data_IF_097174505772
#
_entry.id   IF_097174505772
#
_cell.length_a   1.000
_cell.length_b   1.000
_cell.length_c   1.000
_cell.angle_alpha   90.00
_cell.angle_beta   90.00
_cell.angle_gamma   90.00
#
_symmetry.space_group_name_H-M   'P 1'
#
loop_
_entity.id
_entity.type
_entity.pdbx_description
1 polymer ?
#
# COMPACT_ATOMS: atom_id res chain seq x y z
N UNK A 1 -17.46 19.22 9.71
CA UNK A 1 -16.07 19.58 10.49
C UNK A 1 -15.16 18.76 9.14
N UNK A 2 -14.59 19.88 9.52
CA UNK A 2 -13.24 19.48 8.20
C UNK A 2 -11.72 19.44 9.24
N UNK A 3 -11.52 17.84 9.60
CA UNK A 3 -10.29 17.91 10.69
C UNK A 3 -9.44 18.55 9.84
N UNK A 4 -8.66 19.27 10.62
CA UNK A 4 -7.57 20.36 10.29
C UNK A 4 -6.10 20.28 10.83
N UNK A 5 -6.04 18.74 11.06
CA UNK A 5 -4.51 18.48 11.28
C UNK A 5 -3.75 17.64 9.95
N UNK A 6 -2.75 18.06 10.48
CA UNK A 6 -2.06 17.55 9.33
C UNK A 6 -1.66 16.08 9.09
N UNK A 7 -1.79 15.15 8.41
CA UNK A 7 -1.56 14.13 8.00
C UNK A 7 0.32 13.47 9.04
N UNK A 8 -0.14 12.44 9.70
CA UNK A 8 0.85 11.94 10.37
C UNK A 8 2.63 11.27 9.44
N UNK A 9 3.30 11.85 9.52
CA UNK A 9 4.20 11.36 8.93
C UNK A 9 5.38 10.13 9.64
N UNK A 10 4.89 9.59 10.61
CA UNK A 10 5.46 8.36 11.14
C UNK A 10 4.77 7.06 11.61
N UNK A 11 5.35 6.22 11.69
CA UNK A 11 4.31 5.02 11.64
C UNK A 11 3.99 4.94 13.39
N UNK A 12 5.11 5.40 13.79
CA UNK A 12 4.54 4.80 15.29
C UNK A 12 3.80 6.31 16.27
N UNK A 13 3.45 7.19 15.25
CA UNK A 13 3.32 8.71 16.20
C UNK A 13 1.73 7.96 15.10
N UNK A 14 1.47 7.70 14.59
CA UNK A 14 0.01 6.84 13.70
C UNK A 14 -0.67 5.75 14.73
N UNK A 15 0.40 5.35 15.19
CA UNK A 15 0.09 3.93 16.50
C UNK A 15 -0.64 4.26 17.55
N UNK A 16 0.22 5.66 18.19
CA UNK A 16 0.05 6.21 19.29
C UNK A 16 -1.13 6.64 19.22
N UNK A 17 -1.91 7.42 18.08
CA UNK A 17 -2.90 8.71 18.25
C UNK A 17 -3.62 7.11 18.19
N UNK A 18 -3.87 6.19 17.19
CA UNK A 18 -4.45 5.00 17.48
C UNK A 18 -4.85 4.15 18.08
N UNK A 19 -3.80 3.95 19.83
CA UNK A 19 -3.57 3.40 20.53
C UNK A 19 -4.30 4.02 21.29
N UNK A 20 -4.24 5.51 21.87
CA UNK A 20 -5.23 6.51 22.86
C UNK A 20 -6.25 6.22 22.34
N UNK A 21 -7.49 6.44 20.85
CA UNK A 21 -8.26 6.03 20.71
C UNK A 21 -9.51 5.14 21.21
N UNK A 22 -8.14 3.79 21.01
CA UNK A 22 -8.54 2.40 21.41
C UNK A 22 -8.66 2.51 22.84
N UNK A 23 -7.99 2.90 23.54
CA UNK A 23 -7.95 2.55 25.00
C UNK A 23 -8.78 3.18 25.69
N UNK A 24 -9.30 4.37 25.22
CA UNK A 24 -10.50 5.28 25.58
C UNK A 24 -11.61 5.03 25.64
N UNK A 25 -11.82 3.64 24.75
CA UNK A 25 -13.23 2.69 24.89
C UNK A 25 -12.69 1.34 25.26
N UNK A 26 -11.37 0.73 24.63
CA UNK A 26 -11.19 -0.18 25.63
C UNK A 26 -9.38 -0.46 25.95
N UNK A 27 -10.05 -0.78 27.19
CA UNK A 27 -8.75 0.19 28.11
C UNK A 27 -7.21 -1.09 28.05
N UNK A 28 -7.76 -2.84 27.95
CA UNK A 28 -7.41 -4.24 28.51
C UNK A 28 -7.10 -4.97 27.32
N UNK A 29 -7.66 -5.26 26.39
CA UNK A 29 -7.78 -6.00 25.76
C UNK A 29 -8.82 -7.18 26.35
N UNK A 30 -8.50 -8.35 25.16
CA UNK A 30 -7.21 -8.65 24.14
C UNK A 30 -8.24 -7.81 22.89
N UNK A 31 -6.93 -7.78 22.06
CA UNK A 31 -7.10 -6.79 21.12
C UNK A 31 -6.73 -7.58 19.86
N UNK A 32 -7.26 -7.63 18.67
CA UNK A 32 -7.31 -8.31 17.64
C UNK A 32 -7.05 -7.43 16.57
N UNK A 33 -6.18 -7.10 15.54
CA UNK A 33 -6.08 -5.85 15.07
C UNK A 33 -5.76 -6.60 13.59
N UNK A 34 -6.23 -5.60 12.54
CA UNK A 34 -6.01 -6.00 11.29
C UNK A 34 -5.51 -5.10 10.32
N UNK A 35 -5.21 -5.45 9.51
CA UNK A 35 -4.55 -4.14 8.43
C UNK A 35 -4.03 -4.40 7.11
N UNK A 36 -4.82 -3.58 6.23
CA UNK A 36 -4.54 -4.07 4.75
C UNK A 36 -3.72 -3.04 3.76
N UNK A 37 -2.52 -3.41 3.32
CA UNK A 37 -1.55 -2.99 2.67
C UNK A 37 -0.54 -1.77 3.88
N UNK A 38 -0.35 -0.44 3.07
CA UNK A 38 0.07 0.11 4.34
C UNK A 38 -0.14 -0.05 5.91
N UNK A 39 -1.49 -0.34 5.83
CA UNK A 39 -1.97 -0.55 7.26
C UNK A 39 -2.14 -1.46 8.38
N UNK A 40 -1.21 -2.51 7.49
CA UNK A 40 -0.75 -3.79 7.98
C UNK A 40 0.48 -3.39 8.99
N UNK A 41 1.27 -2.10 8.13
CA UNK A 41 2.39 -1.69 8.88
C UNK A 41 1.97 -1.35 10.13
N UNK A 42 1.02 0.09 9.80
CA UNK A 42 0.49 0.52 11.15
C UNK A 42 -0.27 -0.42 12.46
N UNK A 43 -0.80 -1.23 12.10
CA UNK A 43 -1.75 -2.20 12.78
C UNK A 43 -0.39 -3.00 13.87
N UNK A 44 0.56 -3.21 13.01
CA UNK A 44 1.69 -4.36 13.87
C UNK A 44 2.68 -3.30 14.63
N UNK A 45 2.61 -2.54 14.70
CA UNK A 45 3.24 -1.23 15.51
C UNK A 45 2.18 -0.75 16.81
N UNK A 46 1.00 -0.59 16.39
CA UNK A 46 -0.07 -0.42 17.54
C UNK A 46 -0.02 -1.63 18.07
N UNK A 47 -0.20 -2.87 17.64
CA UNK A 47 -0.13 -4.08 18.32
C UNK A 47 1.21 -3.95 19.40
N UNK A 48 2.45 -3.72 19.04
CA UNK A 48 3.69 -3.14 19.82
C UNK A 48 3.36 -2.14 20.78
N UNK A 49 2.85 -1.16 20.48
CA UNK A 49 2.54 -0.27 21.53
C UNK A 49 1.48 -0.27 22.93
N UNK A 50 0.50 -0.95 22.07
CA UNK A 50 -0.77 -1.46 23.05
C UNK A 50 -0.17 -2.62 23.71
N UNK A 51 0.57 -3.77 23.85
CA UNK A 51 1.88 -4.84 24.30
C UNK A 51 2.50 -4.11 25.63
N UNK A 52 3.09 -2.89 24.81
CA UNK A 52 4.42 -1.95 25.80
C UNK A 52 3.80 -1.17 27.35
N UNK A 53 2.46 -0.94 26.34
CA UNK A 53 1.29 -0.02 27.68
C UNK A 53 0.66 -1.03 28.50
N UNK A 54 0.92 -2.46 28.48
CA UNK A 54 -0.06 -3.65 28.95
C UNK A 54 -1.09 -4.47 28.43
N UNK A 55 -1.64 -3.74 27.33
CA UNK A 55 -2.52 -4.74 27.01
C UNK A 55 -2.15 -5.94 26.14
N UNK A 56 -3.10 -6.92 26.59
CA UNK A 56 -3.07 -7.95 25.96
C UNK A 56 -3.48 -7.95 24.15
N UNK A 57 -2.67 -8.43 23.08
CA UNK A 57 -2.90 -8.21 21.67
C UNK A 57 -2.97 -9.88 21.83
N UNK A 58 -4.24 -10.71 20.95
CA UNK A 58 -3.99 -11.83 20.93
C UNK A 58 -4.50 -12.01 19.39
N UNK A 59 -4.37 -11.28 18.48
CA UNK A 59 -3.64 -11.34 16.89
C UNK A 59 -3.83 -10.07 16.37
N UNK A 60 -3.02 -10.46 15.38
CA UNK A 60 -2.76 -9.14 14.09
C UNK A 60 -2.49 -9.67 13.08
N UNK A 61 -3.43 -9.78 11.79
CA UNK A 61 -3.75 -9.86 10.81
C UNK A 61 -3.45 -8.68 9.67
N UNK A 62 -2.24 -9.35 9.19
CA UNK A 62 -1.26 -8.47 7.52
C UNK A 62 -2.14 -8.87 6.67
N UNK A 63 -2.77 -8.09 5.88
CA UNK A 63 -3.52 -8.60 4.21
C UNK A 63 -2.80 -7.71 3.31
N UNK A 64 -2.15 -8.19 2.53
CA UNK A 64 -1.85 -7.83 1.17
C UNK A 64 -0.65 -6.70 2.13
N UNK A 65 -0.09 -7.20 2.96
CA UNK A 65 0.77 -6.06 3.58
C UNK A 65 2.04 -6.66 3.37
N UNK A 66 3.03 -5.81 2.64
CA UNK A 66 4.61 -5.41 2.33
C UNK A 66 5.26 -5.33 3.75
N UNK A 67 6.22 -6.18 3.66
CA UNK A 67 6.98 -5.49 4.75
C UNK A 67 7.56 -3.81 4.78
N UNK A 68 7.84 -3.50 5.86
CA UNK A 68 8.18 -1.97 5.30
C UNK A 68 9.21 -1.85 4.70
N UNK A 69 10.04 -2.48 3.97
CA UNK A 69 11.14 -2.14 3.71
C UNK A 69 11.25 -2.49 1.80
N UNK A 70 9.71 -2.87 1.22
CA UNK A 70 9.24 -2.91 0.37
C UNK A 70 9.44 -0.97 -0.37
N UNK A 71 8.34 -0.14 0.86
CA UNK A 71 8.42 1.34 0.41
C UNK A 71 9.69 1.84 0.25
N UNK A 72 10.79 1.36 0.01
CA UNK A 72 11.95 1.87 0.22
C UNK A 72 12.16 1.99 -1.59
N UNK A 73 12.75 3.25 -2.00
CA UNK A 73 12.90 3.85 -3.02
C UNK A 73 13.90 2.67 -3.56
N UNK A 74 14.16 1.52 -3.64
CA UNK A 74 15.03 0.77 -4.19
C UNK A 74 14.21 -0.47 -5.15
N UNK A 75 13.65 -0.95 -4.16
CA UNK A 75 12.42 -1.69 -4.43
C UNK A 75 11.42 -1.38 -5.00
N UNK A 76 10.89 -0.39 -4.99
CA UNK A 76 9.96 0.12 -5.66
C UNK A 76 10.26 0.57 -7.19
N UNK A 77 11.60 1.27 -7.12
CA UNK A 77 12.18 1.34 -9.00
C UNK A 77 12.19 0.59 -9.82
N UNK A 78 13.02 -0.97 -8.64
CA UNK A 78 12.95 -2.06 -9.38
C UNK A 78 11.39 -2.72 -9.50
N UNK A 79 10.38 -2.54 -8.81
CA UNK A 79 9.62 -3.14 -9.25
C UNK A 79 8.70 -2.40 -10.67
N UNK A 80 8.86 -1.37 -10.45
CA UNK A 80 8.14 -0.42 -11.73
C UNK A 80 9.19 -0.44 -13.02
N UNK A 81 10.89 -0.60 -13.33
CA UNK A 81 11.39 -1.75 -13.73
C UNK A 81 10.47 -2.65 -14.65
N UNK A 82 10.31 -3.92 -13.74
CA UNK A 82 10.14 -5.01 -14.04
C UNK A 82 8.59 -5.15 -14.92
N UNK A 83 7.61 -3.92 -13.92
CA UNK A 83 6.51 -4.31 -14.62
C UNK A 83 6.90 -3.34 -16.04
N UNK A 84 6.91 -2.59 -16.13
CA UNK A 84 7.86 -1.99 -17.32
C UNK A 84 8.21 -3.24 -18.66
N UNK A 85 8.78 -3.96 -17.96
CA UNK A 85 9.45 -4.57 -19.27
C UNK A 85 7.96 -5.94 -19.40
N UNK A 86 7.95 -6.25 -18.60
CA UNK A 86 6.33 -6.80 -18.66
C UNK A 86 5.42 -6.56 -19.28
N UNK A 87 5.19 -5.18 -19.33
CA UNK A 87 4.31 -4.59 -20.25
C UNK A 87 4.42 -4.37 -21.37
N UNK A 88 5.67 -4.01 -21.55
CA UNK A 88 6.42 -3.79 -23.56
C UNK A 88 6.58 -5.35 -23.64
N UNK A 89 6.70 -6.90 -23.38
CA UNK A 89 7.02 -7.64 -23.63
C UNK A 89 5.42 -8.02 -24.12
N UNK A 90 4.53 -8.46 -23.41
CA UNK A 90 3.41 -8.48 -23.51
C UNK A 90 2.84 -7.78 -24.94
N UNK A 91 3.35 -6.34 -24.85
CA UNK A 91 2.84 -5.37 -26.41
C UNK A 91 3.18 -5.86 -27.52
N UNK A 92 4.89 -6.63 -27.25
CA UNK A 92 5.77 -7.05 -28.65
C UNK A 92 5.54 -7.95 -29.05
N UNK A 93 4.61 -9.08 -27.77
CA UNK A 93 4.47 -10.34 -28.61
C UNK A 93 3.27 -9.85 -29.26
N UNK A 94 1.78 -8.94 -28.46
CA UNK A 94 0.74 -9.53 -29.09
C UNK A 94 0.61 -8.70 -30.68
N UNK A 95 2.11 -7.97 -30.96
CA UNK A 95 2.00 -6.80 -32.05
C UNK A 95 3.05 -8.05 -33.10
N UNK A 96 3.83 -8.99 -32.54
CA UNK A 96 4.38 -9.99 -33.43
C UNK A 96 3.75 -10.93 -34.16
N UNK A 97 2.56 -11.07 -33.53
CA UNK A 97 1.18 -12.32 -33.96
C UNK A 97 0.31 -11.79 -34.40
N UNK A 98 0.20 -10.63 -34.63
CA UNK A 98 -1.04 -9.93 -35.40
C UNK A 98 -0.32 -9.69 -36.72
N UNK A 99 -1.31 -9.60 -37.82
CA UNK A 99 -0.95 -9.24 -39.10
C UNK A 99 -0.80 -7.70 -38.87
N UNK A 100 -0.69 -7.13 -40.68
CA UNK A 100 -0.31 -5.73 -40.21
C UNK A 100 -1.23 -4.51 -40.33
N UNK A 101 -2.54 -5.11 -40.56
CA UNK A 101 -4.07 -4.84 -40.85
C UNK A 101 -3.99 -4.37 -39.40
N UNK A 102 -3.87 -5.53 -38.34
CA UNK A 102 -4.68 -5.73 -37.31
C UNK A 102 -3.39 -4.85 -36.71
N UNK A 103 -2.17 -5.22 -36.49
CA UNK A 103 -1.22 -3.78 -36.21
C UNK A 103 -1.55 -2.09 -35.81
N UNK A 104 -1.92 -2.12 -36.79
CA UNK A 104 -2.29 -0.34 -37.12
C UNK A 104 -3.30 -0.26 -36.54
N UNK A 105 -4.59 -0.94 -36.64
CA UNK A 105 -5.90 -0.98 -35.32
C UNK A 105 -5.57 -0.86 -34.42
N UNK A 106 -4.62 -2.05 -33.44
CA UNK A 106 -4.56 -1.76 -32.37
C UNK A 106 -3.87 -0.57 -31.94
N UNK A 107 -2.57 -0.18 -32.54
CA UNK A 107 -2.16 0.99 -32.07
C UNK A 107 -3.45 1.98 -31.72
N UNK A 108 -3.86 2.52 -32.94
CA UNK A 108 -4.96 3.17 -33.50
C UNK A 108 -5.54 3.70 -32.23
N UNK A 109 -6.40 2.49 -31.53
CA UNK A 109 -7.03 2.14 -30.57
C UNK A 109 -6.54 2.19 -29.20
N UNK A 110 -5.49 2.73 -29.16
CA UNK A 110 -4.38 2.37 -27.85
C UNK A 110 -4.19 4.00 -27.55
N UNK A 111 -3.79 4.28 -28.75
CA UNK A 111 -3.76 5.92 -28.99
C UNK A 111 -5.07 7.09 -28.82
N UNK A 112 -6.14 6.65 -29.30
CA UNK A 112 -7.34 7.12 -28.81
C UNK A 112 -7.98 6.77 -27.14
N UNK A 113 -7.48 5.81 -26.88
CA UNK A 113 -7.73 5.40 -25.49
C UNK A 113 -7.01 6.44 -24.53
N UNK A 114 -5.64 6.52 -24.75
CA UNK A 114 -5.14 7.77 -23.99
C UNK A 114 -5.46 9.09 -24.21
N UNK A 115 -5.24 9.27 -25.58
CA UNK A 115 -6.27 10.51 -25.62
C UNK A 115 -8.00 10.38 -24.83
N UNK A 116 -8.74 10.11 -25.09
CA UNK A 116 -9.81 10.04 -24.28
C UNK A 116 -9.54 10.00 -22.72
N UNK A 117 -8.68 9.31 -22.24
CA UNK A 117 -8.28 9.45 -20.66
C UNK A 117 -7.79 10.30 -20.00
N UNK A 118 -6.66 11.22 -21.09
CA UNK A 118 -6.05 12.40 -20.32
C UNK A 118 -7.35 13.53 -20.77
N UNK A 119 -7.91 13.50 -21.92
CA UNK A 119 -9.25 14.87 -22.18
C UNK A 119 -10.05 14.29 -20.81
N UNK A 120 -10.32 12.92 -20.47
CA UNK A 120 -11.47 13.82 -19.02
C UNK A 120 -10.70 13.93 -17.86
N UNK A 121 -9.44 13.08 -17.83
CA UNK A 121 -8.78 13.69 -16.52
C UNK A 121 -8.87 15.05 -16.52
N UNK A 122 -8.84 15.98 -17.41
CA UNK A 122 -8.42 17.53 -17.77
C UNK A 122 -9.68 17.80 -17.46
N UNK A 123 -10.70 17.78 -18.41
CA UNK A 123 -12.12 18.30 -17.37
C UNK A 123 -12.80 17.96 -16.58
N UNK A 124 -12.17 16.52 -15.59
CA UNK A 124 -12.55 16.38 -14.09
C UNK A 124 -12.36 17.96 -13.35
N UNK A 125 -13.50 17.91 -13.03
CA UNK A 125 -13.18 19.61 -12.04
C UNK A 125 -12.09 18.83 -10.71
N UNK A 126 -11.82 19.93 -10.40
CA UNK A 126 -10.97 19.97 -9.15
C UNK A 126 -11.92 19.00 -7.89
N UNK A 127 -11.48 17.86 -7.37
CA UNK A 127 -11.96 17.82 -6.05
C UNK A 127 -11.34 17.60 -4.92
N UNK A 128 -11.15 18.52 -3.82
CA UNK A 128 -10.51 18.90 -2.42
C UNK A 128 -10.71 17.51 -1.71
N UNK A 129 -11.72 16.37 -1.51
CA UNK A 129 -11.63 15.00 -1.37
C UNK A 129 -10.46 14.20 -1.75
N UNK A 130 -10.48 14.38 -3.07
CA UNK A 130 -8.93 14.06 -3.75
C UNK A 130 -7.94 14.41 -3.35
N UNK A 131 -7.64 15.70 -2.93
CA UNK A 131 -6.77 16.55 -2.59
C UNK A 131 -6.61 16.15 -1.26
N UNK A 132 -7.29 16.24 -0.34
CA UNK A 132 -6.84 15.44 0.93
C UNK A 132 -6.29 14.15 0.98
N UNK A 133 -7.09 13.47 0.88
CA UNK A 133 -6.66 11.76 0.13
C UNK A 133 -5.49 11.74 -0.54
N UNK A 134 -5.00 12.30 -1.47
CA UNK A 134 -3.38 12.25 -1.84
C UNK A 134 -2.13 12.81 -0.91
N UNK A 135 -2.97 13.84 -0.07
CA UNK A 135 -1.90 13.84 1.09
C UNK A 135 -2.20 13.07 1.99
N UNK A 136 -2.65 12.49 2.60
CA UNK A 136 -3.16 11.42 3.40
C UNK A 136 -2.12 10.12 3.02
N UNK A 137 -1.95 10.01 1.78
CA UNK A 137 -1.75 8.89 0.86
C UNK A 137 0.18 9.29 1.18
N UNK A 138 0.52 10.50 0.56
CA UNK A 138 1.70 10.34 0.62
C UNK A 138 2.61 10.70 1.83
N UNK A 139 1.59 10.91 2.77
CA UNK A 139 2.17 11.26 4.44
C UNK A 139 2.33 9.41 5.02
N UNK A 140 1.25 8.88 4.68
CA UNK A 140 1.25 7.37 5.35
C UNK A 140 2.44 6.70 4.24
N UNK A 141 2.70 6.93 2.57
CA UNK A 141 3.83 6.36 2.06
C UNK A 141 5.43 6.99 2.78
N UNK A 142 5.24 8.20 3.27
CA UNK A 142 6.89 9.13 4.07
C UNK A 142 6.89 7.85 5.27
N UNK A 143 5.66 8.12 6.00
CA UNK A 143 5.70 7.11 7.01
C UNK A 143 6.18 5.74 7.19
N UNK A 144 5.62 4.64 6.37
CA UNK A 144 5.76 3.40 5.82
C UNK A 144 7.45 3.05 5.68
N UNK A 145 7.68 3.73 4.71
CA UNK A 145 9.03 3.96 4.22
C UNK A 145 10.21 4.25 5.58
N UNK A 146 10.11 4.98 6.37
CA UNK A 146 10.98 5.41 7.68
C UNK A 146 10.73 4.15 8.38
N UNK A 147 9.98 3.47 8.33
CA UNK A 147 9.65 2.61 9.38
C UNK A 147 10.41 1.22 9.63
N UNK A 148 10.94 0.95 11.20
CA UNK A 148 11.65 -0.23 11.09
C UNK A 148 11.06 -0.93 12.09
N UNK A 149 10.21 -2.17 11.77
CA UNK A 149 9.86 -2.68 12.67
C UNK A 149 10.76 -3.67 13.90
N UNK A 150 9.93 -3.38 14.98
CA UNK A 150 10.86 -4.87 16.11
C UNK A 150 9.89 -5.46 16.54
N UNK A 151 11.00 -6.56 17.31
CA UNK A 151 9.98 -7.89 17.36
C UNK A 151 8.82 -8.13 18.33
N UNK A 152 8.19 -8.60 17.99
CA UNK A 152 6.45 -8.71 18.06
C UNK A 152 6.47 -10.19 18.48
N UNK A 153 5.89 -10.46 20.33
CA UNK A 153 5.65 -12.00 20.87
C UNK A 153 4.78 -12.33 20.63
N UNK A 154 3.29 -10.97 19.99
CA UNK A 154 2.49 -12.00 19.64
C UNK A 154 1.86 -13.03 18.37
N UNK A 155 0.50 -13.38 17.95
CA UNK A 155 0.05 -14.25 16.92
C UNK A 155 0.45 -13.30 15.50
N UNK A 156 0.89 -13.65 14.95
CA UNK A 156 0.45 -12.52 13.32
C UNK A 156 -0.01 -13.53 12.38
N UNK A 157 -0.74 -13.31 11.33
CA UNK A 157 -1.49 -14.10 10.29
C UNK A 157 -1.21 -13.43 8.93
N UNK A 158 -0.36 -13.68 8.22
CA UNK A 158 -0.49 -13.57 6.89
C UNK A 158 -1.46 -13.88 5.84
N UNK A 159 -1.70 -12.65 4.86
CA UNK A 159 -3.13 -12.98 4.40
C UNK A 159 -2.71 -12.36 3.11
N UNK A 160 -1.98 -13.14 1.78
CA UNK A 160 -1.45 -12.51 0.47
C UNK A 160 -2.55 -13.26 -0.49
N UNK A 161 -2.77 -12.22 -1.38
CA UNK A 161 -3.75 -12.86 -2.63
C UNK A 161 -3.21 -14.07 -3.52
N UNK A 162 -2.06 -14.96 -2.86
CA UNK A 162 -1.75 -15.79 -3.69
C UNK A 162 -0.63 -16.31 -3.36
N UNK A 163 -0.19 -17.07 -3.61
CA UNK A 163 0.83 -18.23 -3.27
C UNK A 163 2.36 -17.84 -3.61
N UNK A 164 2.54 -16.46 -5.13
CA UNK A 164 3.89 -16.39 -5.21
C UNK A 164 4.13 -14.97 -4.46
N UNK A 165 3.15 -14.53 -3.95
CA UNK A 165 3.71 -13.28 -3.14
C UNK A 165 4.65 -13.69 -1.77
N UNK A 166 4.94 -15.42 -1.86
CA UNK A 166 5.57 -16.05 -0.64
C UNK A 166 7.06 -16.13 -1.37
N UNK A 167 6.95 -16.42 -2.24
CA UNK A 167 8.24 -16.63 -3.32
C UNK A 167 9.42 -15.69 -3.99
N UNK A 168 9.06 -14.59 -3.93
CA UNK A 168 9.43 -14.01 -4.64
C UNK A 168 11.09 -13.69 -4.02
N UNK A 169 12.13 -14.18 -4.70
CA UNK A 169 13.51 -13.33 -3.95
C UNK A 169 13.82 -11.88 -4.06
N UNK A 170 13.12 -11.17 -4.30
CA UNK A 170 12.50 -9.81 -4.16
C UNK A 170 11.64 -10.17 -2.87
N UNK A 171 11.64 -11.16 -1.74
CA UNK A 171 10.67 -10.68 -1.33
C UNK A 171 10.25 -9.76 -0.27
N UNK A 172 8.66 -9.38 -0.57
CA UNK A 172 7.79 -8.54 -0.31
C UNK A 172 7.88 -8.68 1.57
N UNK A 173 8.48 -9.91 2.43
CA UNK A 173 8.05 -10.26 3.24
C UNK A 173 9.10 -10.95 4.36
N UNK A 174 10.41 -10.43 3.94
CA UNK A 174 11.35 -11.40 5.25
C UNK A 174 11.75 -9.98 5.82
#
# INVERSE_FOLDING_TARGET
>A
MTCKSEPLTRVEALAAYFAEQIRAFRPSGPYVLAGYCAGGTIAFELAQQLQRQGGRVSFVALIASPYSHWYRHLPQLRARVMHGVEWASRHVQALASMSGGARRRYIAEKLRWRQERRAARAAAPPDPARAVFARVQEATLVAVRRYTPRRFEGRVGLFVPNAEWLRTRNALLR
#
